data_IF_747717977375
#
_entry.id   IF_747717977375
#
_cell.length_a   1.000
_cell.length_b   1.000
_cell.length_c   1.000
_cell.angle_alpha   90.00
_cell.angle_beta   90.00
_cell.angle_gamma   90.00
#
_symmetry.space_group_name_H-M   'P 1'
#
loop_
_entity.id
_entity.type
_entity.pdbx_description
1 polymer ?
#
# COMPACT_ATOMS: atom_id res chain seq x y z
N UNK A 1 7.64 15.07 13.95
CA UNK A 1 8.64 14.53 13.60
C UNK A 1 8.03 12.56 13.90
N UNK A 2 7.07 12.03 13.30
CA UNK A 2 6.66 10.78 13.90
C UNK A 2 7.22 9.67 12.84
N UNK A 3 8.43 9.13 13.91
CA UNK A 3 9.18 7.93 13.25
C UNK A 3 8.34 7.11 13.86
N UNK A 4 7.30 6.95 12.99
CA UNK A 4 6.49 5.57 13.07
C UNK A 4 7.42 4.20 12.68
N UNK A 5 7.48 3.16 13.80
CA UNK A 5 8.06 2.06 13.53
C UNK A 5 7.71 1.59 11.81
N UNK A 6 8.74 1.22 11.32
CA UNK A 6 8.91 0.27 9.86
C UNK A 6 8.49 -0.70 10.22
N UNK A 7 7.24 -1.13 10.07
CA UNK A 7 6.25 -2.65 9.95
C UNK A 7 6.74 -2.86 8.19
N UNK A 8 7.82 -3.83 8.29
CA UNK A 8 7.83 -4.05 6.64
C UNK A 8 7.22 -4.70 6.09
N UNK A 9 6.40 -4.53 5.32
CA UNK A 9 6.25 -5.78 4.06
C UNK A 9 6.45 -5.87 3.06
N UNK A 10 5.59 -7.07 2.36
CA UNK A 10 6.11 -7.20 1.51
C UNK A 10 6.25 -6.14 -0.17
N UNK A 11 5.32 -5.01 -0.12
CA UNK A 11 5.23 -4.60 -0.81
C UNK A 11 6.53 -2.87 -0.76
N UNK A 12 6.68 -2.86 0.77
CA UNK A 12 7.34 -1.61 0.70
C UNK A 12 8.15 -1.29 -0.30
N UNK A 13 9.02 -2.08 -0.67
CA UNK A 13 10.19 -1.96 -1.79
C UNK A 13 9.79 -1.33 -2.87
N UNK A 14 8.53 -2.38 -3.74
CA UNK A 14 7.72 -1.67 -4.77
C UNK A 14 6.88 -0.81 -4.69
N UNK A 15 6.59 0.13 -3.21
CA UNK A 15 5.93 1.37 -2.93
C UNK A 15 6.96 2.46 -2.80
N UNK A 16 8.10 2.00 -2.66
CA UNK A 16 8.99 2.87 -2.48
C UNK A 16 9.22 3.76 -3.49
N UNK A 17 9.50 2.90 -4.93
CA UNK A 17 9.97 2.94 -6.50
C UNK A 17 8.59 3.83 -6.76
N UNK A 18 7.54 3.56 -6.51
CA UNK A 18 6.25 4.54 -7.24
C UNK A 18 6.45 6.03 -6.29
N UNK A 19 6.55 5.73 -4.80
CA UNK A 19 6.82 7.13 -3.94
C UNK A 19 7.48 8.10 -4.26
N UNK A 20 9.27 7.35 -5.11
CA UNK A 20 9.84 8.02 -5.83
C UNK A 20 9.89 8.89 -7.42
N UNK A 21 9.17 8.11 -7.92
CA UNK A 21 8.29 8.76 -9.38
C UNK A 21 7.29 9.31 -9.28
N UNK A 22 6.57 10.09 -8.10
CA UNK A 22 5.42 10.68 -7.58
C UNK A 22 6.44 12.01 -7.72
N UNK A 23 5.90 13.29 -8.40
CA UNK A 23 6.61 14.41 -8.56
C UNK A 23 5.82 15.35 -7.94
N UNK A 24 4.55 15.37 -7.76
CA UNK A 24 3.45 16.16 -6.90
C UNK A 24 3.32 15.69 -5.53
N UNK A 25 3.56 17.17 -4.72
CA UNK A 25 4.22 16.83 -3.41
C UNK A 25 2.99 16.49 -2.63
N UNK A 26 1.64 16.81 -2.63
CA UNK A 26 0.61 16.39 -1.99
C UNK A 26 0.33 15.33 -2.53
N UNK A 27 0.48 14.39 -3.64
CA UNK A 27 0.24 13.41 -3.82
C UNK A 27 1.06 11.94 -3.17
N UNK A 28 2.05 12.80 -3.24
CA UNK A 28 2.90 11.97 -1.97
C UNK A 28 2.91 11.88 -1.17
N UNK A 29 2.40 13.06 0.20
CA UNK A 29 1.91 12.54 1.08
C UNK A 29 0.61 12.15 1.38
N UNK A 30 -0.50 11.85 0.60
CA UNK A 30 -1.50 11.41 0.67
C UNK A 30 -1.07 9.59 0.43
N UNK A 31 -0.34 9.31 -0.24
CA UNK A 31 0.31 7.98 -0.87
C UNK A 31 0.95 7.59 0.23
N UNK A 32 1.85 7.94 1.25
CA UNK A 32 2.44 7.70 2.67
C UNK A 32 1.71 7.68 3.20
N UNK A 33 0.54 8.90 3.47
CA UNK A 33 -0.29 8.25 4.72
C UNK A 33 -1.20 7.15 4.58
N UNK A 34 -1.80 6.84 3.20
CA UNK A 34 -2.30 5.73 3.09
C UNK A 34 -1.10 4.29 3.33
N UNK A 35 0.10 4.81 2.90
CA UNK A 35 0.41 3.48 2.93
C UNK A 35 1.07 2.64 4.30
N UNK A 36 1.08 3.99 5.24
CA UNK A 36 1.54 3.89 6.70
C UNK A 36 0.07 2.95 7.44
N UNK A 37 -1.41 4.14 7.22
CA UNK A 37 -2.70 3.17 7.44
C UNK A 37 -2.46 1.85 6.88
N UNK A 38 -2.56 1.29 5.97
CA UNK A 38 -2.50 0.15 4.87
C UNK A 38 -1.40 -0.73 6.11
N UNK A 39 0.13 -0.31 5.65
CA UNK A 39 0.96 -1.01 6.66
C UNK A 39 0.56 -1.45 8.14
N UNK A 40 0.07 -0.71 8.84
CA UNK A 40 -0.72 -1.24 10.13
C UNK A 40 -1.56 -1.72 10.38
N UNK A 41 -3.04 -1.53 9.35
CA UNK A 41 -3.95 -2.44 9.50
C UNK A 41 -4.24 -3.32 8.34
N UNK A 42 -3.39 -3.70 7.53
CA UNK A 42 -3.33 -4.71 6.51
C UNK A 42 -4.67 -4.75 5.32
N UNK A 43 -4.55 -5.96 4.47
CA UNK A 43 -5.99 -5.88 4.06
C UNK A 43 -7.02 -6.04 4.28
N UNK A 44 -8.58 -5.56 4.34
CA UNK A 44 -10.03 -6.34 5.22
C UNK A 44 -9.95 -7.82 4.85
N UNK A 45 -10.82 -7.79 5.81
CA UNK A 45 -11.28 -9.36 6.20
C UNK A 45 -13.11 -9.26 5.99
N UNK A 46 -13.51 -10.47 4.96
CA UNK A 46 -15.20 -10.53 5.77
C UNK A 46 -15.57 -10.88 7.11
N UNK A 47 -14.39 -10.50 8.30
CA UNK A 47 -15.00 -10.22 9.43
C UNK A 47 -15.40 -8.44 9.55
N UNK A 48 -14.87 -7.47 8.78
CA UNK A 48 -15.05 -6.43 8.84
C UNK A 48 -16.73 -6.53 8.07
N UNK A 49 -17.31 -5.84 8.88
CA UNK A 49 -18.90 -5.28 8.39
C UNK A 49 -18.76 -5.07 6.88
N UNK A 50 -18.36 -3.95 6.80
CA UNK A 50 -18.49 -3.60 5.97
C UNK A 50 -17.68 -4.58 4.13
N UNK A 51 -17.17 -5.28 5.02
CA UNK A 51 -16.15 -6.25 3.66
C UNK A 51 -17.32 -7.63 3.77
N UNK A 52 -17.91 -7.91 4.35
CA UNK A 52 -18.81 -9.00 4.69
C UNK A 52 -18.95 -9.88 3.34
N UNK A 53 -19.23 -9.56 2.06
CA UNK A 53 -19.56 -10.04 1.10
C UNK A 53 -18.53 -9.99 0.09
N UNK A 54 -16.98 -9.25 0.13
CA UNK A 54 -15.92 -8.62 -0.42
C UNK A 54 -14.63 -9.30 0.04
N UNK A 55 -14.44 -10.82 -0.56
CA UNK A 55 -13.11 -11.50 -0.22
C UNK A 55 -11.97 -10.55 -0.36
N UNK A 56 -11.39 -9.63 -0.15
CA UNK A 56 -9.94 -9.23 -0.48
C UNK A 56 -8.88 -10.29 -0.77
N UNK A 57 -8.87 -11.54 -0.53
CA UNK A 57 -7.71 -12.50 -0.26
C UNK A 57 -7.32 -12.79 -1.54
N UNK A 58 -8.04 -12.66 -2.47
CA UNK A 58 -7.44 -12.98 -4.03
C UNK A 58 -6.20 -12.22 -4.55
N UNK A 59 -6.64 -10.97 -3.78
CA UNK A 59 -5.45 -9.57 -4.12
C UNK A 59 -4.49 -10.09 -3.18
N UNK A 60 -4.17 -10.40 -1.92
CA UNK A 60 -3.05 -10.71 -0.75
C UNK A 60 -2.61 -11.50 -1.56
N UNK A 61 -3.15 -12.91 -2.23
CA UNK A 61 -2.28 -13.75 -2.66
C UNK A 61 -1.50 -13.74 -4.12
N UNK A 62 -2.27 -12.71 -5.17
CA UNK A 62 -1.42 -12.34 -6.06
C UNK A 62 -0.30 -12.22 -6.57
N UNK A 63 0.77 -12.39 -7.18
CA UNK A 63 2.21 -11.95 -7.46
C UNK A 63 1.55 -10.63 -8.61
N UNK A 64 2.08 -9.52 -7.78
CA UNK A 64 2.17 -7.97 -8.21
C UNK A 64 3.46 -7.82 -9.24
N UNK A 65 3.22 -7.03 -10.10
CA UNK A 65 5.05 -6.17 -10.47
C UNK A 65 4.82 -5.02 -10.71
N UNK A 66 5.12 -3.93 -10.33
CA UNK A 66 5.07 -2.34 -10.94
C UNK A 66 5.51 -2.65 -12.35
N UNK A 67 4.25 -1.87 -13.04
CA UNK A 67 4.42 -2.13 -14.55
C UNK A 67 6.17 -0.86 -14.78
N UNK A 68 6.85 -1.09 -15.20
CA UNK A 68 7.71 -0.20 -15.62
C UNK A 68 7.48 0.34 -16.78
N UNK A 69 7.04 1.70 -16.75
CA UNK A 69 6.77 2.80 -18.01
C UNK A 69 8.33 3.12 -18.62
N UNK A 70 8.55 2.86 -19.91
CA UNK A 70 10.07 3.34 -20.75
C UNK A 70 9.19 4.31 -21.05
N UNK A 71 10.46 5.40 -20.97
CA UNK A 71 9.92 6.65 -21.37
C UNK A 71 10.21 7.14 -23.12
#
# INVERSE_FOLDING_TARGET
MTLGLEKETIYTKDFQTVLEQTKDAELKELRQKAFDYFTENGFPTPKNEEWKYTNASLIQNSKFKIQKFKK
#
